data_IF_727735928208
#
_entry.id   IF_727735928208
#
_cell.length_a   1.000
_cell.length_b   1.000
_cell.length_c   1.000
_cell.angle_alpha   90.00
_cell.angle_beta   90.00
_cell.angle_gamma   90.00
#
_symmetry.space_group_name_H-M   'P 1'
#
loop_
_entity.id
_entity.type
_entity.pdbx_description
1 polymer ?
#
# COMPACT_ATOMS: atom_id res chain seq x y z
N UNK A 1 21.19 -3.50 23.44
CA UNK A 1 22.43 -2.45 22.82
C UNK A 1 22.78 -2.61 21.68
N UNK A 2 22.33 -2.03 20.39
CA UNK A 2 22.96 -2.92 19.07
C UNK A 2 23.93 -1.60 18.81
N UNK A 3 24.99 -2.89 18.01
CA UNK A 3 26.26 -2.04 17.80
C UNK A 3 26.26 -1.47 16.40
N UNK A 4 26.29 -0.21 16.24
CA UNK A 4 27.15 0.32 15.46
C UNK A 4 28.66 0.24 14.90
N UNK A 5 28.81 -1.24 13.86
CA UNK A 5 30.46 -0.54 13.40
C UNK A 5 30.63 -0.37 12.06
N UNK A 6 30.20 0.52 11.71
CA UNK A 6 31.05 1.35 10.29
C UNK A 6 30.24 0.69 9.21
N UNK A 7 31.15 2.08 8.17
CA UNK A 7 30.15 1.84 7.08
C UNK A 7 31.05 1.04 5.62
N UNK A 8 29.93 0.82 5.12
CA UNK A 8 30.75 -0.22 4.32
C UNK A 8 30.84 0.01 2.87
N UNK A 9 31.38 0.96 2.47
CA UNK A 9 31.59 1.16 1.17
C UNK A 9 31.84 0.59 -0.02
N UNK A 10 30.74 -0.18 -0.46
CA UNK A 10 30.64 -1.31 -1.43
C UNK A 10 29.59 -1.03 -2.32
N UNK A 11 29.35 -0.29 -3.75
CA UNK A 11 28.68 0.00 -4.60
C UNK A 11 27.15 -1.06 -4.62
N UNK A 12 26.24 -0.14 -3.71
CA UNK A 12 25.36 -0.59 -3.27
C UNK A 12 24.13 -0.29 -4.75
N UNK A 13 23.73 -1.26 -5.43
CA UNK A 13 23.39 -1.36 -6.16
C UNK A 13 21.70 -1.86 -5.67
N UNK A 14 21.01 -0.57 -4.80
CA UNK A 14 19.25 -0.59 -4.39
C UNK A 14 18.77 -0.20 -5.37
N UNK A 15 17.74 -0.58 -5.26
CA UNK A 15 16.09 0.05 -5.88
C UNK A 15 15.40 0.94 -5.02
N UNK A 16 14.76 1.68 -5.61
CA UNK A 16 13.51 2.65 -5.29
C UNK A 16 12.38 1.72 -5.70
N UNK A 17 11.23 1.03 -4.66
CA UNK A 17 9.91 0.71 -4.79
C UNK A 17 8.90 1.32 -4.19
N UNK A 18 7.94 0.90 -4.25
CA UNK A 18 6.71 1.46 -3.94
C UNK A 18 6.00 0.13 -2.62
N UNK A 19 5.56 0.68 -1.54
CA UNK A 19 5.23 0.15 -0.75
C UNK A 19 3.89 -0.76 -1.16
N UNK A 20 3.72 -2.04 -1.20
CA UNK A 20 2.31 -2.83 -1.50
C UNK A 20 1.13 -2.09 -0.95
N UNK A 21 1.47 -1.85 0.63
CA UNK A 21 0.11 -1.63 1.39
C UNK A 21 0.11 -0.06 2.00
N UNK A 22 1.29 1.31 1.21
CA UNK A 22 1.09 2.10 1.31
C UNK A 22 1.85 3.02 0.43
N UNK A 23 1.79 2.75 -0.54
CA UNK A 23 2.19 3.01 -1.83
C UNK A 23 3.46 4.33 -1.46
N UNK A 24 4.31 4.45 0.25
CA UNK A 24 5.30 4.87 -0.11
C UNK A 24 6.49 4.63 -0.46
N UNK A 25 7.21 5.44 -1.23
CA UNK A 25 8.60 5.15 -1.80
C UNK A 25 9.64 5.16 -1.06
N UNK A 26 10.36 3.42 -0.85
CA UNK A 26 11.20 3.03 -0.19
C UNK A 26 12.30 2.86 -1.11
N UNK A 27 13.56 3.12 -0.37
CA UNK A 27 14.65 2.88 -0.83
C UNK A 27 15.25 1.10 -0.10
N UNK A 28 15.54 0.22 -1.21
CA UNK A 28 15.83 -1.27 -1.03
C UNK A 28 17.16 -1.71 -1.25
N UNK A 29 18.29 -2.62 -0.21
CA UNK A 29 19.54 -2.88 -1.06
C UNK A 29 18.91 -3.65 -1.94
N UNK A 30 20.01 -3.81 -3.29
CA UNK A 30 19.47 -4.78 -4.17
C UNK A 30 19.00 -6.55 -3.62
N UNK A 31 19.80 -6.86 -2.97
CA UNK A 31 19.33 -8.22 -2.15
C UNK A 31 18.98 -8.43 -1.23
N UNK A 32 18.08 -7.48 -0.77
CA UNK A 32 17.10 -7.67 0.46
C UNK A 32 15.54 -8.05 0.02
N UNK A 33 15.38 -8.89 1.13
CA UNK A 33 14.44 -10.19 0.75
C UNK A 33 13.10 -9.89 1.49
N UNK A 34 13.39 -9.20 2.33
CA UNK A 34 12.25 -8.60 3.37
C UNK A 34 12.89 -7.23 4.04
N UNK A 35 11.81 -6.29 3.79
CA UNK A 35 12.14 -4.73 4.44
C UNK A 35 10.76 -4.45 5.56
N UNK A 36 10.76 -3.88 6.35
CA UNK A 36 9.72 -3.37 7.48
C UNK A 36 9.33 -2.00 6.36
N UNK A 37 7.93 -1.68 5.91
CA UNK A 37 8.12 -0.29 5.16
C UNK A 37 8.31 0.98 6.24
N UNK A 38 9.34 1.77 6.02
CA UNK A 38 9.79 2.86 7.12
C UNK A 38 7.88 3.58 7.05
N UNK A 39 7.23 3.56 6.24
CA UNK A 39 6.22 4.06 6.38
C UNK A 39 4.71 3.57 7.10
N UNK A 40 4.69 2.46 6.44
CA UNK A 40 3.44 1.79 7.14
C UNK A 40 3.71 0.97 8.28
N UNK A 41 5.14 0.52 8.76
CA UNK A 41 5.87 -0.26 9.59
C UNK A 41 5.50 -2.00 8.98
N UNK A 42 4.45 -2.09 8.20
CA UNK A 42 4.12 -3.20 7.35
C UNK A 42 5.49 -4.20 6.78
N UNK A 43 5.70 -5.25 6.52
CA UNK A 43 6.42 -6.40 6.61
C UNK A 43 6.38 -6.78 5.30
N UNK A 44 7.01 -5.87 4.34
CA UNK A 44 7.81 -5.83 2.30
C UNK A 44 8.18 -7.38 2.31
N UNK A 45 8.10 -8.43 1.58
CA UNK A 45 8.18 -9.47 1.33
C UNK A 45 8.54 -8.49 -0.45
N UNK A 46 10.38 -8.84 -0.51
CA UNK A 46 10.61 -8.24 -2.06
C UNK A 46 10.90 -9.30 -2.16
N UNK A 47 10.81 -10.67 -2.12
CA UNK A 47 11.16 -11.75 -3.16
C UNK A 47 10.22 -12.02 -3.77
N UNK A 48 9.02 -11.30 -3.90
CA UNK A 48 7.87 -11.39 -5.02
C UNK A 48 8.74 -10.26 -5.86
N UNK A 49 9.16 -11.18 -6.80
CA UNK A 49 9.99 -11.08 -8.44
C UNK A 49 8.61 -9.56 -9.01
N UNK A 50 9.69 -8.39 -9.58
CA UNK A 50 8.46 -7.69 -10.58
C UNK A 50 8.03 -8.20 -11.79
N UNK A 51 6.38 -8.20 -11.58
CA UNK A 51 5.30 -8.57 -12.23
C UNK A 51 5.43 -9.46 -12.98
N UNK A 52 5.08 -10.84 -12.45
CA UNK A 52 4.55 -12.00 -13.33
C UNK A 52 3.68 -12.86 -12.37
N UNK A 53 2.60 -12.49 -11.90
CA UNK A 53 1.65 -13.68 -11.63
C UNK A 53 1.42 -14.97 -12.20
N UNK A 54 2.42 -16.11 -11.85
CA UNK A 54 2.10 -16.84 -12.34
C UNK A 54 0.80 -17.41 -11.37
N UNK A 55 -0.17 -17.53 -12.40
CA UNK A 55 -1.76 -18.49 -12.99
C UNK A 55 -1.74 -19.18 -11.33
N UNK A 56 -2.49 -18.20 -10.23
CA UNK A 56 -3.82 -18.48 -9.64
C UNK A 56 -4.96 -17.05 -9.90
N UNK A 57 -5.66 -16.97 -9.88
CA UNK A 57 -7.09 -15.96 -9.52
C UNK A 57 -7.33 -14.91 -9.00
N UNK A 58 -6.01 -14.30 -8.63
CA UNK A 58 -6.23 -13.46 -7.67
C UNK A 58 -5.12 -12.41 -8.05
N UNK A 59 -4.97 -12.07 -8.75
CA UNK A 59 -3.83 -10.36 -9.05
C UNK A 59 -4.34 -9.48 -10.39
N UNK A 60 -5.12 -9.04 -9.82
CA UNK A 60 -5.36 -7.10 -10.43
C UNK A 60 -5.84 -6.96 -9.16
N UNK A 61 -4.47 -6.90 -8.37
CA UNK A 61 -4.00 -6.39 -7.06
C UNK A 61 -3.18 -4.98 -7.30
N UNK A 62 -3.84 -3.62 -7.40
CA UNK A 62 -3.18 -2.33 -7.28
C UNK A 62 -3.94 -1.48 -8.68
N UNK A 63 -5.35 -2.25 -9.18
CA UNK A 63 -6.09 -1.44 -10.32
C UNK A 63 -7.30 -0.51 -9.01
N UNK A 64 -7.68 -0.01 -9.91
CA UNK A 64 -8.97 0.49 -8.99
C UNK A 64 -10.06 -0.44 -9.08
N UNK A 65 -11.06 -0.69 -8.30
CA UNK A 65 -12.06 -1.95 -8.09
C UNK A 65 -13.17 -0.78 -8.00
N UNK A 66 -14.63 -1.27 -9.13
CA UNK A 66 -15.18 -0.99 -8.86
C UNK A 66 -16.76 -1.88 -9.04
N UNK A 67 -17.05 -2.31 -7.68
CA UNK A 67 -18.34 -2.95 -7.71
C UNK A 67 -19.20 -2.41 -7.77
N UNK A 68 -20.34 -2.80 -8.91
CA UNK A 68 -21.68 -2.41 -9.74
C UNK A 68 -22.89 -2.63 -8.39
N UNK A 69 -24.22 -1.89 -8.62
CA UNK A 69 -25.25 -2.28 -8.16
C UNK A 69 -25.47 -3.91 -8.32
N UNK A 70 -26.34 -4.32 -7.39
CA UNK A 70 -26.94 -5.85 -7.88
C UNK A 70 -25.91 -6.81 -7.87
N UNK A 71 -24.46 -6.51 -7.60
CA UNK A 71 -23.44 -7.38 -7.53
C UNK A 71 -23.08 -7.73 -6.44
N UNK A 72 -23.22 -9.47 -5.84
CA UNK A 72 -22.46 -9.47 -4.14
C UNK A 72 -20.93 -9.90 -4.59
N UNK A 73 -20.06 -9.61 -3.84
CA UNK A 73 -18.25 -10.06 -3.86
C UNK A 73 -18.46 -10.67 -2.26
N UNK A 74 -18.08 -11.83 -2.09
CA UNK A 74 -17.65 -12.62 -0.81
C UNK A 74 -15.90 -12.56 -1.45
N UNK A 75 -15.08 -12.43 -0.66
CA UNK A 75 -13.89 -12.65 -1.01
C UNK A 75 -12.87 -12.68 1.37
N UNK A 76 -11.98 -13.41 1.16
CA UNK A 76 -11.78 -12.98 1.97
C UNK A 76 -10.75 -11.70 2.58
N UNK A 77 -10.52 -11.54 1.67
CA UNK A 77 -8.83 -10.50 1.28
C UNK A 77 -8.71 -9.89 -0.03
N UNK A 78 -8.97 -8.82 -0.30
CA UNK A 78 -8.89 -8.25 -1.58
C UNK A 78 -7.36 -6.92 -1.24
N UNK A 79 -6.95 -6.75 -2.38
CA UNK A 79 -6.30 -5.19 -2.22
C UNK A 79 -6.11 -4.97 -3.83
N UNK A 80 -6.63 -3.29 -3.39
CA UNK A 80 -6.89 -2.24 -4.24
C UNK A 80 -6.23 -1.45 -4.51
N UNK A 81 -5.61 -0.52 -5.41
CA UNK A 81 -5.63 1.29 -5.31
C UNK A 81 -6.76 1.86 -4.50
N UNK A 82 -7.92 1.94 -5.44
CA UNK A 82 -9.20 2.84 -4.88
C UNK A 82 -10.36 1.73 -5.09
N UNK A 83 -11.14 2.18 -4.18
CA UNK A 83 -12.34 1.15 -4.41
C UNK A 83 -13.85 1.91 -4.73
N UNK A 84 -14.95 1.86 -5.32
CA UNK A 84 -15.82 2.14 -5.49
C UNK A 84 -16.98 1.22 -5.17
N UNK A 85 -17.92 1.30 -4.38
CA UNK A 85 -18.98 0.20 -3.95
C UNK A 85 -20.67 0.85 -4.07
N UNK A 86 -20.99 0.28 -5.04
CA UNK A 86 -22.73 0.24 -5.27
C UNK A 86 -23.39 -1.34 -5.29
N UNK A 87 -22.46 -2.01 -4.64
CA UNK A 87 -23.13 -3.35 -4.33
C UNK A 87 -22.81 -3.49 -3.06
N UNK A 88 -23.00 -5.01 -3.29
CA UNK A 88 -22.31 -6.07 -1.50
C UNK A 88 -21.45 -6.42 -1.52
N UNK A 89 -20.73 -5.59 -0.82
CA UNK A 89 -18.90 -6.33 -0.43
C UNK A 89 -18.89 -7.07 0.90
N UNK A 90 -18.52 -8.30 0.98
CA UNK A 90 -18.26 -8.98 2.40
C UNK A 90 -16.90 -9.53 2.60
N UNK A 91 -15.73 -9.09 3.22
CA UNK A 91 -14.96 -9.52 3.47
C UNK A 91 -13.79 -8.26 4.39
N UNK A 92 -12.45 -8.28 3.86
CA UNK A 92 -11.78 -7.42 4.21
C UNK A 92 -10.82 -7.13 3.14
N UNK A 93 -10.81 -5.34 3.21
CA UNK A 93 -10.58 -4.56 1.65
C UNK A 93 -9.38 -3.86 2.39
N UNK A 94 -8.21 -3.98 1.83
CA UNK A 94 -7.32 -3.39 2.06
C UNK A 94 -7.01 -2.60 0.17
N UNK A 95 -7.12 -0.69 0.65
CA UNK A 95 -6.77 -0.26 0.09
C UNK A 95 -5.79 0.93 0.28
N UNK A 96 -4.85 1.06 -0.53
CA UNK A 96 -3.83 1.83 -0.01
C UNK A 96 -4.12 3.58 -1.04
N UNK A 97 -5.50 3.55 -1.49
CA UNK A 97 -6.37 5.07 -1.71
C UNK A 97 -7.82 5.52 -1.03
N UNK A 98 -8.54 5.59 -1.53
CA UNK A 98 -9.61 6.49 -1.43
C UNK A 98 -10.66 4.91 -1.56
N UNK A 99 -11.75 4.66 -0.66
CA UNK A 99 -12.99 3.90 -0.60
C UNK A 99 -13.97 4.69 -0.17
N UNK A 100 -14.77 4.36 -1.48
CA UNK A 100 -16.49 4.84 -1.55
C UNK A 100 -17.30 4.26 -1.60
N UNK A 101 -18.12 4.09 -0.49
CA UNK A 101 -19.63 3.30 -0.72
C UNK A 101 -20.39 4.54 -1.06
N UNK A 102 -21.21 4.24 -2.41
CA UNK A 102 -21.90 5.41 -2.79
C UNK A 102 -23.34 4.81 -2.67
N UNK A 103 -24.49 5.41 -2.95
CA UNK A 103 -25.57 5.10 -2.70
C UNK A 103 -26.10 3.54 -2.77
N UNK A 104 -26.57 2.92 -2.27
CA UNK A 104 -27.20 1.45 -2.18
C UNK A 104 -25.89 0.66 -1.95
N UNK A 105 -24.79 1.08 -1.90
CA UNK A 105 -23.49 0.26 -1.32
C UNK A 105 -23.75 -0.47 -0.32
N UNK A 106 -23.44 -1.57 -0.31
CA UNK A 106 -22.91 -2.59 1.04
C UNK A 106 -21.69 -2.81 1.11
N UNK A 107 -21.08 -2.89 2.62
CA UNK A 107 -19.78 -3.23 2.88
C UNK A 107 -19.87 -4.20 4.49
N UNK A 108 -19.72 -5.23 4.56
CA UNK A 108 -19.37 -5.70 5.80
C UNK A 108 -17.85 -6.84 5.91
N UNK A 109 -17.49 -5.70 7.04
CA UNK A 109 -15.62 -6.93 7.09
C UNK A 109 -15.40 -5.45 7.24
N UNK A 110 -13.62 -5.88 7.25
CA UNK A 110 -12.24 -4.68 7.96
C UNK A 110 -12.48 -4.37 6.38
N UNK A 111 -12.35 -2.52 6.81
CA UNK A 111 -11.32 -1.75 5.56
C UNK A 111 -9.83 -1.19 6.08
N UNK A 112 -9.03 -0.97 5.25
CA UNK A 112 -7.81 -0.26 5.28
C UNK A 112 -7.62 0.47 4.39
N UNK A 113 -7.85 1.85 4.47
CA UNK A 113 -7.63 2.75 3.53
C UNK A 113 -7.12 4.33 4.14
N UNK A 114 -6.76 4.74 3.19
CA UNK A 114 -6.01 6.59 3.66
C UNK A 114 -7.20 7.62 3.52
N UNK A 115 -8.22 7.36 2.28
CA UNK A 115 -9.27 8.15 2.56
C UNK A 115 -10.57 7.21 2.82
N UNK A 116 -11.81 7.45 3.14
CA UNK A 116 -12.74 6.70 3.72
C UNK A 116 -14.17 7.67 2.99
N UNK A 117 -14.57 7.66 2.09
CA UNK A 117 -16.23 8.13 1.87
C UNK A 117 -17.25 7.24 2.05
N UNK A 118 -18.76 7.68 2.24
CA UNK A 118 -19.66 7.02 2.59
C UNK A 118 -20.44 8.28 1.90
N UNK A 119 -21.38 7.88 1.18
CA UNK A 119 -22.37 8.81 0.89
C UNK A 119 -23.99 8.66 1.27
N UNK A 120 -24.63 9.56 1.41
CA UNK A 120 -26.19 8.86 2.14
C UNK A 120 -26.78 7.82 1.47
N UNK A 121 -27.45 6.74 2.16
CA UNK A 121 -27.87 5.77 1.35
C UNK A 121 -26.40 4.34 1.42
N UNK A 122 -25.76 4.16 2.08
CA UNK A 122 -24.42 3.28 2.39
C UNK A 122 -24.70 3.26 3.17
N UNK A 123 -24.34 1.86 3.63
CA UNK A 123 -24.04 0.98 4.88
C UNK A 123 -22.68 0.43 4.97
N UNK A 124 -22.24 0.77 6.03
CA UNK A 124 -21.00 0.14 6.17
C UNK A 124 -20.86 -0.60 7.98
N UNK A 125 -20.81 -1.77 7.94
CA UNK A 125 -20.97 -2.93 9.21
C UNK A 125 -19.61 -2.86 9.14
N UNK A 126 -18.90 -2.72 10.14
CA UNK A 126 -17.24 -3.46 10.56
C UNK A 126 -16.40 -2.60 10.84
N UNK A 127 -15.12 -3.11 11.06
CA UNK A 127 -13.59 -2.02 11.58
C UNK A 127 -13.37 -1.26 9.86
N UNK A 128 -13.36 0.39 10.35
CA UNK A 128 -12.37 1.16 9.75
C UNK A 128 -10.88 1.71 10.37
N UNK A 129 -9.86 1.01 9.22
CA UNK A 129 -8.91 1.74 9.99
C UNK A 129 -7.83 2.78 8.76
N UNK A 130 -8.29 4.00 9.07
CA UNK A 130 -7.24 5.06 8.52
C UNK A 130 -6.20 5.27 8.38
N UNK A 131 -5.59 5.08 7.55
CA UNK A 131 -3.79 5.25 7.11
C UNK A 131 -4.17 6.91 7.25
N UNK A 132 -3.08 7.36 7.89
CA UNK A 132 -2.56 8.88 7.94
C UNK A 132 -0.83 8.67 7.14
N UNK A 133 -1.27 9.53 6.16
CA UNK A 133 0.25 9.44 5.80
C UNK A 133 0.83 10.58 6.67
N UNK A 134 2.02 9.80 7.24
CA UNK A 134 2.81 10.67 7.63
C UNK A 134 3.40 12.27 6.66
N UNK A 135 3.45 12.89 6.54
CA UNK A 135 4.08 13.88 5.40
C UNK A 135 5.64 13.09 4.95
N UNK A 136 5.55 13.10 3.60
CA UNK A 136 6.37 13.05 3.08
C UNK A 136 7.94 13.93 3.56
N UNK A 137 8.75 13.22 4.93
CA UNK A 137 9.70 14.37 4.61
C UNK A 137 10.26 14.48 3.46
N UNK A 138 10.10 16.14 2.60
CA UNK A 138 10.69 16.13 1.36
C UNK A 138 12.14 16.46 2.05
N UNK A 139 13.01 15.54 2.42
CA UNK A 139 14.37 15.77 2.94
C UNK A 139 15.06 16.33 1.59
N UNK A 140 15.06 17.71 1.46
CA UNK A 140 15.81 18.41 0.29
C UNK A 140 17.33 17.38 -0.36
N UNK A 141 17.02 16.99 -1.67
CA UNK A 141 18.34 16.20 -2.54
C UNK A 141 19.18 17.41 -2.31
N UNK A 142 20.12 17.32 -1.01
CA UNK A 142 21.26 17.48 -1.04
C UNK A 142 22.19 17.33 -2.48
N UNK A 143 22.15 18.39 -3.15
CA UNK A 143 23.30 18.59 -4.33
C UNK A 143 24.45 18.48 -3.46
N UNK A 144 25.34 16.95 -3.47
CA UNK A 144 26.62 16.87 -2.88
C UNK A 144 27.70 17.90 -4.13
N UNK A 145 27.38 19.07 -4.25
CA UNK A 145 28.31 20.02 -4.69
C UNK A 145 29.10 20.73 -3.21
N UNK A 146 30.58 20.50 -2.84
CA UNK A 146 31.77 20.73 -3.67
C UNK A 146 33.08 20.12 -2.88
N UNK A 147 33.62 19.51 -3.48
CA UNK A 147 34.90 19.29 -2.59
C UNK A 147 35.87 20.62 -2.92
N UNK A 148 36.52 21.50 -1.91
CA UNK A 148 37.15 22.07 -2.04
C UNK A 148 38.34 21.40 -1.14
N UNK A 149 39.56 20.54 -1.85
CA UNK A 149 41.22 20.93 -1.28
C UNK A 149 42.16 21.80 -0.55
N UNK A 150 42.33 21.64 0.42
CA UNK A 150 43.76 22.20 0.89
C UNK A 150 44.38 21.37 1.65
#
# INVERSE_FOLDING_TARGET
>A
MYNLTKPVTTNMRGKDISCPYCQGLIFVPGNCVSIPCRHCKQQIDLRYKRGHPEKDNDLIKHSDFYLKQNHHLEVSKMYVGNAVILGKFKGNLYSCGTVKILEHGEFYGEIYCHRFLIKKGGVFDGNLHIRHDRKVDTHPVKNFHQLIVK
#
